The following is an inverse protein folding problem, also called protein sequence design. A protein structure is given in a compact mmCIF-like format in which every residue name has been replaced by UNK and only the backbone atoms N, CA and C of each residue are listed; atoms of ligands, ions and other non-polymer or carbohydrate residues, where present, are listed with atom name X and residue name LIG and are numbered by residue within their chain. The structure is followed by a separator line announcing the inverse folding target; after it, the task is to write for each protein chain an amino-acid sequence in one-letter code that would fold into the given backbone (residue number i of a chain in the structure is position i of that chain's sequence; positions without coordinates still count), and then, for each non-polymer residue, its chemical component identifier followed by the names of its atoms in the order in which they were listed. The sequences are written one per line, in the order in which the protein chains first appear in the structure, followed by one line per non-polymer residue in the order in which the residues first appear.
data_IF_303545197053
#
_entry.id   IF_303545197053
#
_cell.length_a   1.000
_cell.length_b   1.000
_cell.length_c   1.000
_cell.angle_alpha   90.00
_cell.angle_beta   90.00
_cell.angle_gamma   90.00
#
_symmetry.space_group_name_H-M   'P 1'
#
loop_
_entity.id
_entity.type
_entity.pdbx_description
1 polymer ?
#
# COMPACT_ATOMS: atom_id res chain seq x y z
N UNK A 1 48.60 -21.12 31.53
CA UNK A 1 47.16 -20.04 31.11
C UNK A 1 46.77 -20.31 29.99
N UNK A 2 45.77 -20.00 29.68
CA UNK A 2 44.45 -20.13 28.63
C UNK A 2 45.76 -19.97 27.32
N UNK A 3 44.79 -20.80 26.23
CA UNK A 3 45.02 -20.58 25.09
C UNK A 3 43.92 -20.19 23.85
N UNK A 4 44.48 -18.98 23.34
CA UNK A 4 43.60 -18.17 22.33
C UNK A 4 42.69 -18.51 21.58
N UNK A 5 41.84 -18.31 21.29
CA UNK A 5 40.54 -19.45 20.29
C UNK A 5 40.98 -18.27 19.04
N UNK A 6 41.19 -19.28 18.33
CA UNK A 6 41.00 -19.04 16.58
C UNK A 6 39.82 -19.00 16.03
N UNK A 7 39.20 -18.00 15.56
CA UNK A 7 38.03 -17.40 15.42
C UNK A 7 37.86 -18.15 13.86
N UNK A 8 36.89 -19.03 14.07
CA UNK A 8 37.06 -19.87 12.62
C UNK A 8 36.08 -18.83 11.57
N UNK A 9 36.70 -19.08 10.18
CA UNK A 9 36.10 -17.76 9.23
C UNK A 9 34.52 -18.70 9.19
N UNK A 10 33.54 -17.02 9.33
CA UNK A 10 32.37 -17.38 8.80
C UNK A 10 32.30 -17.59 7.17
N UNK A 11 31.74 -19.42 7.01
CA UNK A 11 30.97 -19.41 5.84
C UNK A 11 29.97 -18.54 5.07
N UNK A 12 30.51 -17.05 4.31
CA UNK A 12 29.56 -16.57 3.57
C UNK A 12 29.32 -17.27 2.82
N UNK A 13 29.58 -18.29 2.01
CA UNK A 13 29.72 -18.63 0.61
C UNK A 13 28.30 -18.92 0.25
N UNK A 14 26.93 -19.37 1.34
CA UNK A 14 26.06 -19.02 0.89
C UNK A 14 25.34 -17.57 0.27
N UNK A 15 25.72 -16.85 0.57
CA UNK A 15 25.22 -15.33 0.60
C UNK A 15 25.78 -14.89 -0.46
N UNK A 16 26.69 -15.10 -1.33
CA UNK A 16 27.41 -14.34 -2.34
C UNK A 16 27.07 -15.11 -3.72
N UNK A 17 26.58 -16.30 -3.57
CA UNK A 17 25.96 -17.41 -4.37
C UNK A 17 24.73 -16.87 -5.04
N UNK A 18 23.83 -16.81 -4.20
CA UNK A 18 22.22 -15.70 -4.44
C UNK A 18 22.45 -14.57 -5.10
N UNK A 19 23.09 -14.24 -4.74
CA UNK A 19 23.44 -12.60 -5.15
C UNK A 19 24.11 -12.49 -6.83
N UNK A 20 24.85 -13.72 -7.52
CA UNK A 20 24.83 -13.47 -8.61
C UNK A 20 23.93 -13.89 -9.66
N UNK A 21 23.15 -14.85 -9.30
CA UNK A 21 21.65 -15.32 -9.84
C UNK A 21 20.81 -15.51 -9.18
N UNK A 22 19.96 -14.74 -9.44
CA UNK A 22 18.11 -14.15 -8.90
C UNK A 22 18.02 -15.33 -9.22
N UNK A 23 17.26 -16.03 -7.82
CA UNK A 23 16.39 -17.22 -8.76
C UNK A 23 14.75 -16.89 -9.42
N UNK A 24 14.68 -18.12 -10.77
CA UNK A 24 14.11 -17.74 -11.87
C UNK A 24 12.47 -17.65 -10.66
N UNK A 25 12.39 -16.81 -10.79
CA UNK A 25 10.83 -15.92 -10.38
C UNK A 25 9.34 -16.96 -11.42
N UNK A 26 8.88 -17.47 -10.72
CA UNK A 26 7.97 -18.65 -11.25
C UNK A 26 6.61 -17.84 -11.05
N UNK A 27 5.65 -16.78 -11.76
CA UNK A 27 4.11 -16.40 -11.21
C UNK A 27 3.06 -17.78 -10.60
N UNK A 28 3.54 -18.95 -11.10
CA UNK A 28 3.07 -19.71 -10.63
C UNK A 28 3.84 -20.69 -9.07
N UNK A 29 4.55 -20.22 -8.59
CA UNK A 29 4.89 -20.24 -7.29
C UNK A 29 3.75 -20.18 -6.09
N UNK A 30 3.29 -20.92 -5.54
CA UNK A 30 2.32 -20.48 -4.38
C UNK A 30 3.40 -19.96 -3.54
N UNK A 31 4.32 -20.01 -3.29
CA UNK A 31 5.10 -19.11 -2.14
C UNK A 31 4.76 -17.52 -2.28
N UNK A 32 4.88 -17.35 -3.65
CA UNK A 32 4.56 -15.78 -4.17
C UNK A 32 3.20 -15.66 -4.01
N UNK A 33 2.53 -16.77 -4.31
CA UNK A 33 0.74 -16.83 -4.94
C UNK A 33 0.17 -15.85 -3.95
N UNK A 34 -0.53 -14.49 -4.34
CA UNK A 34 -1.49 -14.12 -3.00
C UNK A 34 -2.17 -14.29 -2.41
N UNK A 35 -2.30 -14.56 -1.01
CA UNK A 35 -3.54 -15.16 -0.07
C UNK A 35 -4.56 -14.38 -0.49
N UNK A 36 -4.54 -12.84 -0.66
CA UNK A 36 -5.83 -12.70 -0.97
C UNK A 36 -6.52 -12.43 -2.42
N UNK A 37 -7.73 -13.13 -2.65
CA UNK A 37 -8.18 -13.61 -3.80
C UNK A 37 -8.31 -12.57 -4.59
N UNK A 38 -7.84 -12.49 -5.87
CA UNK A 38 -8.33 -11.07 -6.74
C UNK A 38 -9.51 -11.06 -7.52
N UNK A 39 -9.77 -10.04 -7.68
CA UNK A 39 -11.16 -10.17 -9.10
C UNK A 39 -10.62 -11.15 -10.32
N UNK A 40 -10.88 -11.13 -11.33
CA UNK A 40 -10.35 -11.62 -12.59
C UNK A 40 -10.02 -10.01 -13.48
N UNK A 41 -9.09 -9.79 -13.74
CA UNK A 41 -8.69 -8.85 -14.64
C UNK A 41 -8.44 -7.90 -13.47
N UNK A 42 -7.46 -7.89 -12.38
CA UNK A 42 -7.82 -7.09 -11.64
C UNK A 42 -7.06 -5.61 -11.86
N UNK A 43 -7.57 -4.28 -11.27
CA UNK A 43 -6.87 -3.30 -11.59
C UNK A 43 -7.08 -2.53 -10.33
N UNK A 44 -6.17 -1.00 -9.55
CA UNK A 44 -6.25 -0.19 -8.96
C UNK A 44 -6.67 0.75 -9.47
N UNK A 45 -8.15 1.72 -8.83
CA UNK A 45 -8.40 2.94 -8.90
C UNK A 45 -7.77 3.60 -7.86
N UNK A 46 -7.37 4.99 -7.69
CA UNK A 46 -7.33 5.98 -6.76
C UNK A 46 -8.25 7.19 -7.04
N UNK A 47 -8.12 7.78 -6.25
CA UNK A 47 -8.59 9.18 -5.95
C UNK A 47 -7.85 9.98 -5.22
N UNK A 48 -7.09 11.63 -5.39
CA UNK A 48 -6.14 12.11 -4.38
C UNK A 48 -7.22 13.34 -3.82
N UNK A 49 -6.55 13.25 -2.66
CA UNK A 49 -7.31 14.22 -1.96
C UNK A 49 -5.94 15.46 -1.19
N UNK A 50 -6.11 16.30 -1.94
CA UNK A 50 -5.40 17.19 -0.92
C UNK A 50 -6.14 18.80 -0.26
N UNK A 51 -5.60 19.35 0.76
CA UNK A 51 -5.91 19.99 1.88
C UNK A 51 -6.00 21.23 1.19
N UNK A 52 -6.99 22.44 1.75
CA UNK A 52 -7.25 23.37 1.22
C UNK A 52 -6.33 24.54 1.24
N UNK A 53 -5.92 25.53 0.63
CA UNK A 53 -4.49 26.44 0.81
C UNK A 53 -4.29 27.38 2.58
N UNK A 54 -5.34 27.22 2.45
CA UNK A 54 -6.13 28.07 3.78
C UNK A 54 -5.98 26.98 5.22
N UNK A 55 -5.37 25.99 5.48
CA UNK A 55 -5.26 25.00 6.63
C UNK A 55 -4.20 25.28 7.38
N UNK A 56 -4.92 25.19 8.87
CA UNK A 56 -3.50 25.54 9.98
C UNK A 56 -2.69 23.98 10.13
N UNK A 57 -3.11 23.06 9.78
CA UNK A 57 -2.78 21.87 10.07
C UNK A 57 -2.94 20.49 8.91
N UNK A 58 -2.14 20.63 7.93
CA UNK A 58 -2.68 19.73 6.38
C UNK A 58 -2.22 18.07 7.64
N UNK A 59 -1.09 18.21 7.73
CA UNK A 59 -1.07 16.88 8.77
C UNK A 59 -2.24 16.01 9.32
N UNK A 60 -2.54 16.66 10.33
CA UNK A 60 -3.33 16.40 11.25
C UNK A 60 -5.29 16.53 10.13
N UNK A 61 -5.05 17.04 9.88
CA UNK A 61 -6.39 16.93 8.68
C UNK A 61 -6.16 15.62 7.82
N UNK A 62 -5.06 15.21 7.21
CA UNK A 62 -5.10 14.01 6.24
C UNK A 62 -5.47 12.73 7.13
N UNK A 63 -4.54 12.62 8.39
CA UNK A 63 -5.09 11.88 9.29
C UNK A 63 -6.49 11.42 9.63
N UNK A 64 -7.28 12.55 10.40
CA UNK A 64 -8.43 12.82 10.14
C UNK A 64 -9.17 11.96 8.94
N UNK A 65 -9.10 12.27 7.88
CA UNK A 65 -9.53 11.95 6.86
C UNK A 65 -9.50 10.13 6.79
N UNK A 66 -7.80 10.00 6.67
CA UNK A 66 -7.42 8.67 6.68
C UNK A 66 -8.04 7.63 7.72
N UNK A 67 -8.35 8.09 8.76
CA UNK A 67 -9.50 7.11 9.60
C UNK A 67 -10.70 7.30 9.22
N UNK A 68 -11.33 7.95 8.67
CA UNK A 68 -12.71 8.29 8.57
C UNK A 68 -12.63 7.17 6.92
N UNK A 69 -11.28 7.26 6.38
CA UNK A 69 -11.71 6.16 5.30
C UNK A 69 -11.88 4.66 5.78
N UNK A 70 -10.45 4.56 6.90
CA UNK A 70 -10.69 3.09 7.96
C UNK A 70 -11.76 2.54 8.31
N UNK A 71 -12.20 3.61 9.15
CA UNK A 71 -13.77 3.50 9.65
C UNK A 71 -15.03 2.60 8.62
N UNK A 72 -14.82 3.31 7.61
CA UNK A 72 -15.73 2.81 6.35
C UNK A 72 -15.47 0.91 6.27
N UNK A 73 -14.58 0.93 6.45
CA UNK A 73 -13.44 -0.31 6.14
C UNK A 73 -14.09 -1.72 7.05
N UNK A 74 -14.66 -0.91 8.33
CA UNK A 74 -14.98 -2.09 9.47
C UNK A 74 -15.65 -3.24 8.81
N UNK A 75 -15.15 -4.07 8.74
CA UNK A 75 -15.70 -5.76 8.85
C UNK A 75 -16.31 -5.96 6.94
N UNK A 76 -15.43 -5.19 6.37
CA UNK A 76 -14.85 -5.50 4.62
C UNK A 76 -13.83 -6.42 4.61
N UNK A 77 -14.23 -7.25 3.24
CA UNK A 77 -13.20 -8.06 3.17
C UNK A 77 -11.71 -7.05 2.46
N UNK A 78 -10.57 -7.45 2.53
CA UNK A 78 -9.36 -6.39 1.80
C UNK A 78 -9.20 -6.01 0.22
N UNK A 79 -10.26 -6.96 -0.65
CA UNK A 79 -10.95 -6.67 -1.78
C UNK A 79 -11.90 -5.21 -1.85
N UNK A 80 -12.92 -5.59 -1.08
CA UNK A 80 -14.23 -4.43 -0.88
C UNK A 80 -13.51 -2.91 -0.11
N UNK A 81 -12.23 -2.68 0.50
CA UNK A 81 -11.73 -1.92 1.09
C UNK A 81 -10.92 -1.08 0.38
N UNK A 82 -11.63 0.28 1.01
CA UNK A 82 -10.90 1.78 0.52
C UNK A 82 -9.24 1.41 1.35
N UNK A 83 -7.75 1.17 0.42
CA UNK A 83 -7.13 1.60 1.10
C UNK A 83 -6.41 3.07 0.62
N UNK A 84 -6.22 3.54 1.85
CA UNK A 84 -5.87 5.16 1.94
C UNK A 84 -4.55 5.35 2.50
N UNK A 85 -3.38 5.84 1.75
CA UNK A 85 -2.18 6.11 2.07
C UNK A 85 -1.96 7.55 2.23
N UNK A 86 -1.53 8.31 3.08
CA UNK A 86 -0.98 9.36 2.94
C UNK A 86 0.45 9.66 2.75
N UNK A 87 0.81 10.65 1.33
CA UNK A 87 2.19 11.27 0.80
C UNK A 87 2.38 12.50 1.43
N UNK A 88 3.27 12.89 1.70
CA UNK A 88 4.50 13.84 2.41
C UNK A 88 5.30 13.93 1.41
N UNK A 89 5.34 14.87 0.61
CA UNK A 89 6.84 15.91 -0.25
C UNK A 89 7.05 16.88 0.59
N UNK A 90 8.16 17.56 -0.45
CA UNK A 90 9.24 18.76 0.59
C UNK A 90 7.46 19.73 0.22
N UNK A 91 6.76 20.14 -1.16
CA UNK A 91 5.86 21.34 -1.33
C UNK A 91 4.39 20.78 -0.86
N UNK A 92 4.27 19.59 -0.74
CA UNK A 92 2.65 19.25 -1.43
C UNK A 92 2.35 18.07 0.02
N UNK A 93 1.22 17.88 0.64
CA UNK A 93 0.47 16.71 1.17
C UNK A 93 -0.63 16.42 0.93
N UNK A 94 -0.74 14.91 0.66
CA UNK A 94 -1.96 14.47 -0.27
C UNK A 94 -2.49 13.09 0.35
N UNK A 95 -3.93 12.85 0.35
CA UNK A 95 -4.28 11.20 0.36
C UNK A 95 -4.50 10.54 -1.02
N UNK A 96 -4.20 9.92 -0.37
CA UNK A 96 -4.60 8.53 -1.75
C UNK A 96 -5.31 8.01 -1.38
N UNK A 97 -6.01 7.45 -1.97
CA UNK A 97 -7.53 6.36 -1.67
C UNK A 97 -7.25 5.53 -2.91
N UNK A 98 -6.92 4.43 -2.53
CA UNK A 98 -6.73 3.32 -3.75
C UNK A 98 -7.77 2.16 -3.47
N UNK A 99 -8.74 1.61 -4.49
CA UNK A 99 -9.25 0.98 -4.43
C UNK A 99 -9.32 -0.64 -5.49
N UNK A 100 -9.85 -1.69 -4.94
CA UNK A 100 -9.31 -2.75 -5.83
C UNK A 100 -10.66 -3.25 -7.04
N UNK A 101 -10.83 -2.83 -8.02
CA UNK A 101 -11.58 -3.38 -9.24
C UNK A 101 -10.94 -4.00 -10.03
N UNK A 102 -11.78 -4.77 -11.14
CA UNK A 102 -11.57 -5.34 -12.26
C UNK A 102 -12.11 -5.07 -13.51
N UNK A 103 -11.51 -5.14 -14.37
CA UNK A 103 -11.85 -4.83 -15.68
C UNK A 103 -13.26 -5.38 -16.49
N UNK A 104 -13.40 -7.21 -16.18
CA UNK A 104 -13.67 -7.81 -16.48
C UNK A 104 -15.91 -7.88 -15.83
N UNK A 105 -15.80 -7.19 -14.32
CA UNK A 105 -16.73 -6.91 -14.12
C UNK A 105 -17.08 -5.35 -13.81
N UNK A 106 -18.62 -5.01 -14.36
CA UNK A 106 -18.63 -3.44 -13.60
C UNK A 106 -18.68 -3.41 -11.98
N UNK A 107 -17.28 -3.43 -11.38
CA UNK A 107 -17.78 -3.00 -10.21
C UNK A 107 -18.01 -1.27 -9.97
N UNK A 108 -18.62 -0.89 -9.24
CA UNK A 108 -18.33 0.35 -9.32
C UNK A 108 -17.46 1.19 -8.15
N UNK A 109 -16.11 0.67 -8.58
CA UNK A 109 -15.15 1.21 -7.36
C UNK A 109 -14.82 2.53 -7.52
N UNK A 110 -15.34 3.48 -8.77
CA UNK A 110 -15.22 4.94 -9.66
C UNK A 110 -16.31 5.73 -8.35
N UNK A 111 -17.43 4.61 -8.49
CA UNK A 111 -18.60 5.74 -7.72
C UNK A 111 -18.32 5.50 -6.11
N UNK A 112 -18.04 4.52 -5.53
CA UNK A 112 -17.25 4.53 -4.22
C UNK A 112 -16.82 5.14 -3.78
N UNK A 113 -15.14 5.60 -5.22
CA UNK A 113 -14.23 6.66 -4.30
C UNK A 113 -14.62 8.33 -4.68
N UNK A 114 -15.63 8.56 -5.60
CA UNK A 114 -16.33 9.46 -5.85
C UNK A 114 -17.37 10.03 -4.86
N UNK A 115 -18.08 9.31 -4.32
CA UNK A 115 -19.03 9.34 -2.81
C UNK A 115 -17.85 9.93 -1.63
N UNK A 116 -16.47 9.59 -1.56
CA UNK A 116 -15.73 10.56 -0.88
C UNK A 116 -15.91 11.64 -0.61
N UNK A 117 -15.98 11.92 0.75
CA UNK A 117 -16.19 13.63 0.76
C UNK A 117 -15.47 13.97 2.10
N UNK A 118 -14.96 15.04 2.05
CA UNK A 118 -14.50 15.24 3.61
C UNK A 118 -14.45 17.39 3.58
N UNK A 119 -14.10 17.18 4.62
CA UNK A 119 -14.82 18.53 5.02
C UNK A 119 -13.65 19.58 4.43
N UNK A 120 -12.68 19.12 5.16
CA UNK A 120 -11.09 19.87 4.99
C UNK A 120 -10.62 19.62 3.18
N UNK A 121 -10.76 18.56 2.50
CA UNK A 121 -9.80 18.33 1.76
C UNK A 121 -10.73 18.62 0.20
N UNK A 122 -9.88 18.51 -0.24
CA UNK A 122 -10.48 18.58 -2.33
C UNK A 122 -10.20 17.69 -2.77
N UNK A 123 -10.76 16.88 -3.74
CA UNK A 123 -10.09 15.64 -4.66
C UNK A 123 -9.54 16.41 -5.91
N UNK A 124 -8.51 16.05 -6.16
CA UNK A 124 -7.96 17.21 -6.84
C UNK A 124 -7.54 15.88 -8.64
#
# INVERSE_FOLDING_TARGET
MAAKAQSIPQDNTGSFVLSQNSPPISLASAVLASIVPLPEHPLIVYSIFACRPATSDPLEQLEVARRTVLLKNKGQAIVDSLLPAVHVSKDSAALYVFALGSTACTCDVHGVLSRLEFETLICA
#
